data_IF_347711566037
#
_entry.id   IF_347711566037
#
_cell.length_a   1.000
_cell.length_b   1.000
_cell.length_c   1.000
_cell.angle_alpha   90.00
_cell.angle_beta   90.00
_cell.angle_gamma   90.00
#
_symmetry.space_group_name_H-M   'P 1'
#
loop_
_entity.id
_entity.type
_entity.pdbx_description
1 polymer ?
#
# COMPACT_ATOMS: atom_id res chain seq x y z
N UNK A 1 -13.12 -8.08 -77.08
CA UNK A 1 -11.82 -7.13 -77.27
C UNK A 1 -11.11 -6.60 -75.99
N UNK A 2 -10.26 -7.40 -75.50
CA UNK A 2 -9.36 -6.02 -74.30
C UNK A 2 -9.73 -5.22 -73.32
N UNK A 3 -9.63 -6.13 -72.27
CA UNK A 3 -8.75 -5.56 -71.34
C UNK A 3 -8.37 -4.47 -71.06
N UNK A 4 -8.50 -4.04 -69.22
CA UNK A 4 -7.34 -3.03 -68.95
C UNK A 4 -7.91 -3.57 -66.72
N UNK A 5 -7.57 -4.52 -66.17
CA UNK A 5 -6.33 -4.35 -64.96
C UNK A 5 -5.94 -3.20 -64.38
N UNK A 6 -6.02 -2.26 -63.77
CA UNK A 6 -4.96 -1.64 -63.34
C UNK A 6 -4.89 -1.50 -61.79
N UNK A 7 -4.00 -2.42 -61.17
CA UNK A 7 -3.61 -2.11 -59.70
C UNK A 7 -3.01 -1.15 -59.83
N UNK A 8 -3.12 -0.47 -58.22
CA UNK A 8 -2.48 0.51 -57.46
C UNK A 8 -2.77 0.27 -56.77
N UNK A 9 -2.26 -1.07 -55.58
CA UNK A 9 -1.23 -0.88 -54.28
C UNK A 9 -0.03 -0.05 -54.58
N UNK A 10 -0.06 1.21 -53.80
CA UNK A 10 0.71 1.31 -52.79
C UNK A 10 0.31 2.74 -51.73
N UNK A 11 1.12 2.60 -50.64
CA UNK A 11 1.12 3.65 -49.61
C UNK A 11 0.32 3.50 -48.60
N UNK A 12 0.12 2.67 -47.99
CA UNK A 12 0.51 2.34 -46.07
C UNK A 12 1.00 1.84 -45.40
N UNK A 13 2.29 2.17 -45.72
CA UNK A 13 3.29 1.98 -44.86
C UNK A 13 3.87 3.40 -44.21
N UNK A 14 3.86 3.81 -42.96
CA UNK A 14 4.46 4.51 -42.03
C UNK A 14 3.54 5.32 -40.91
N UNK A 15 3.18 4.25 -39.26
CA UNK A 15 2.73 4.69 -38.52
C UNK A 15 2.82 3.47 -37.89
N UNK A 16 3.71 2.51 -37.38
CA UNK A 16 3.78 1.23 -36.30
C UNK A 16 5.00 1.58 -35.54
N UNK A 17 5.94 3.17 -35.06
CA UNK A 17 7.10 2.63 -34.47
C UNK A 17 7.35 3.57 -33.25
N UNK A 18 5.73 3.44 -32.82
CA UNK A 18 5.38 4.45 -31.55
C UNK A 18 5.30 3.98 -30.21
N UNK A 19 4.58 2.64 -30.51
CA UNK A 19 3.92 1.72 -29.21
C UNK A 19 4.59 1.24 -28.69
N UNK A 20 5.50 0.06 -28.72
CA UNK A 20 6.57 -1.09 -28.25
C UNK A 20 7.10 0.02 -27.43
N UNK A 21 7.93 0.88 -27.08
CA UNK A 21 8.47 1.36 -25.79
C UNK A 21 7.71 2.18 -24.40
N UNK A 22 6.02 1.98 -24.78
CA UNK A 22 5.01 2.11 -23.58
C UNK A 22 5.50 0.95 -22.52
N UNK A 23 5.25 -0.51 -23.59
CA UNK A 23 4.56 -1.60 -22.85
C UNK A 23 6.20 -2.24 -22.26
N UNK A 24 7.18 -2.00 -23.10
CA UNK A 24 8.39 -2.28 -22.38
C UNK A 24 8.60 -1.80 -21.12
N UNK A 25 7.99 -0.61 -20.71
CA UNK A 25 8.09 0.00 -19.44
C UNK A 25 7.48 -0.77 -17.98
N UNK A 26 6.04 -1.10 -18.85
CA UNK A 26 5.26 -1.41 -18.13
C UNK A 26 5.13 -2.83 -17.47
N UNK A 27 5.57 -3.89 -18.39
CA UNK A 27 6.31 -5.43 -18.70
C UNK A 27 7.16 -5.54 -18.01
N UNK A 28 8.03 -4.39 -17.46
CA UNK A 28 9.39 -3.99 -16.38
C UNK A 28 9.28 -3.86 -15.16
N UNK A 29 7.77 -3.65 -14.83
CA UNK A 29 6.96 -3.74 -13.40
C UNK A 29 7.27 -5.47 -13.08
N UNK A 30 9.03 -5.31 -12.21
CA UNK A 30 9.64 -5.80 -10.88
C UNK A 30 9.20 -6.71 -10.33
N UNK A 31 10.21 -7.49 -10.66
CA UNK A 31 10.37 -8.20 -9.41
C UNK A 31 10.31 -7.74 -8.07
N UNK A 32 9.72 -8.75 -7.25
CA UNK A 32 9.47 -7.70 -5.85
C UNK A 32 11.12 -8.58 -4.87
N UNK A 33 11.27 -7.52 -4.09
CA UNK A 33 12.76 -7.52 -3.10
C UNK A 33 11.90 -7.59 -2.13
N UNK A 34 12.18 -8.48 -1.15
CA UNK A 34 12.79 -8.87 0.27
C UNK A 34 13.60 -7.69 1.05
N UNK A 35 12.95 -6.87 1.65
CA UNK A 35 13.19 -6.13 2.45
C UNK A 35 13.19 -5.90 4.18
N UNK A 36 14.02 -6.34 5.12
CA UNK A 36 13.69 -6.79 6.44
C UNK A 36 13.52 -4.95 6.89
N UNK A 37 12.42 -4.50 8.10
CA UNK A 37 12.33 -3.69 8.89
C UNK A 37 12.48 -4.03 10.07
N UNK A 38 13.50 -3.16 10.77
CA UNK A 38 13.49 -3.44 12.88
C UNK A 38 12.74 -2.53 13.12
N UNK A 39 11.04 -2.60 13.84
CA UNK A 39 10.81 -1.57 14.34
C UNK A 39 10.95 -1.55 15.20
N UNK A 40 11.68 -2.76 15.75
CA UNK A 40 11.66 -2.83 17.84
C UNK A 40 11.02 -4.16 17.52
N UNK A 41 11.49 -4.60 19.32
CA UNK A 41 11.12 -5.58 19.64
C UNK A 41 9.44 -5.99 19.65
N UNK A 42 9.66 -7.58 18.75
CA UNK A 42 8.20 -7.85 18.62
C UNK A 42 7.81 -7.21 16.96
N UNK A 43 8.13 -6.23 16.70
CA UNK A 43 8.01 -5.47 15.41
C UNK A 43 8.73 -5.81 14.18
N UNK A 44 9.45 -6.84 13.99
CA UNK A 44 10.77 -6.89 13.25
C UNK A 44 9.95 -8.02 11.94
N UNK A 45 9.66 -7.39 10.93
CA UNK A 45 9.32 -7.61 9.64
C UNK A 45 9.82 -7.74 8.21
N UNK A 46 9.61 -8.51 7.21
CA UNK A 46 10.01 -8.64 5.92
C UNK A 46 8.99 -8.52 5.41
N UNK A 47 9.27 -7.36 4.53
CA UNK A 47 7.91 -6.90 3.29
C UNK A 47 8.71 -7.74 2.02
N UNK A 48 8.31 -7.97 0.78
CA UNK A 48 8.26 -8.00 -0.37
C UNK A 48 7.50 -6.75 -1.22
N UNK A 49 8.36 -5.69 -1.56
CA UNK A 49 8.46 -4.41 -2.63
C UNK A 49 9.05 -4.69 -4.11
N UNK A 50 8.38 -3.78 -4.03
CA UNK A 50 8.79 -3.43 -6.17
C UNK A 50 10.15 -3.34 -5.82
N UNK A 51 11.07 -3.75 -6.76
CA UNK A 51 12.41 -3.74 -6.62
C UNK A 51 13.01 -2.38 -7.19
N UNK A 52 12.42 -1.01 -7.31
CA UNK A 52 12.26 -0.16 -7.19
C UNK A 52 11.89 0.62 -6.74
N UNK A 53 11.39 0.63 -5.44
CA UNK A 53 10.91 1.12 -3.80
C UNK A 53 12.54 1.44 -3.16
N UNK A 54 12.30 3.01 -2.68
CA UNK A 54 12.94 3.73 -1.96
C UNK A 54 12.47 3.05 -0.55
N UNK A 55 13.43 2.09 0.20
CA UNK A 55 13.03 1.45 1.18
C UNK A 55 13.92 1.95 2.28
N UNK A 56 13.36 3.29 3.49
CA UNK A 56 14.00 3.13 4.85
C UNK A 56 13.35 2.25 6.04
N UNK A 57 14.19 2.22 7.11
CA UNK A 57 13.74 1.81 8.09
C UNK A 57 14.78 2.58 8.90
N UNK A 58 14.42 2.88 9.84
CA UNK A 58 14.92 3.41 11.54
C UNK A 58 14.29 2.43 12.73
N UNK A 59 15.23 1.90 13.66
CA UNK A 59 15.32 1.20 14.96
C UNK A 59 14.58 2.37 15.58
N UNK A 60 14.05 1.51 16.31
CA UNK A 60 13.10 2.02 17.86
C UNK A 60 14.53 2.52 18.64
N UNK A 61 14.19 3.82 19.30
CA UNK A 61 15.24 4.98 19.65
C UNK A 61 14.62 5.35 21.37
N UNK A 62 15.25 5.71 22.41
CA UNK A 62 14.94 5.83 23.14
C UNK A 62 13.81 7.31 23.57
N UNK A 63 13.92 7.53 22.50
CA UNK A 63 13.00 8.63 21.81
C UNK A 63 11.87 8.82 21.29
N UNK A 64 11.52 7.28 21.29
CA UNK A 64 10.29 6.85 20.03
C UNK A 64 10.15 5.53 19.44
N UNK A 65 9.26 4.62 19.10
CA UNK A 65 9.13 3.94 17.85
C UNK A 65 9.92 3.69 17.03
N UNK A 66 10.07 2.29 16.43
CA UNK A 66 10.94 2.17 15.27
C UNK A 66 9.86 2.19 14.08
N UNK A 67 10.05 3.05 12.85
CA UNK A 67 9.51 3.31 12.03
C UNK A 67 10.24 2.99 10.63
N UNK A 68 9.36 2.05 9.60
CA UNK A 68 9.81 2.12 8.33
C UNK A 68 8.89 2.27 7.02
N UNK A 69 9.48 2.48 6.21
CA UNK A 69 8.63 2.45 4.95
C UNK A 69 9.28 2.51 3.76
N UNK A 70 8.49 2.57 2.52
CA UNK A 70 8.86 2.92 1.53
C UNK A 70 8.06 3.62 0.31
N UNK A 71 8.90 4.19 -0.51
CA UNK A 71 7.79 4.92 -1.60
C UNK A 71 8.57 4.41 -2.62
N UNK A 72 7.67 4.63 -3.54
CA UNK A 72 8.07 3.96 -5.60
C UNK A 72 7.30 5.28 -6.05
N UNK A 73 8.16 5.78 -6.91
CA UNK A 73 8.01 6.75 -7.62
C UNK A 73 6.82 6.25 -8.65
N UNK A 74 5.53 6.72 -9.02
CA UNK A 74 4.35 6.52 -9.40
C UNK A 74 4.38 7.64 -11.26
N UNK A 75 3.70 7.50 -11.81
CA UNK A 75 3.02 8.73 -12.90
C UNK A 75 2.52 10.11 -12.03
N UNK A 76 2.91 11.28 -12.46
CA UNK A 76 2.78 12.27 -11.92
C UNK A 76 1.23 12.27 -11.49
N UNK A 77 0.48 11.64 -12.32
CA UNK A 77 -1.46 11.76 -12.34
C UNK A 77 -1.61 11.02 -11.11
N UNK A 78 -0.27 10.19 -10.49
CA UNK A 78 -0.73 9.52 -9.27
C UNK A 78 -0.77 10.38 -7.92
N UNK A 79 -0.45 11.63 -7.68
CA UNK A 79 -0.31 12.51 -6.23
C UNK A 79 0.76 13.58 -6.78
N UNK A 80 0.57 14.79 -6.21
CA UNK A 80 1.02 15.85 -6.24
C UNK A 80 2.40 15.63 -6.48
N UNK A 81 3.07 14.78 -5.08
CA UNK A 81 4.70 14.12 -5.35
C UNK A 81 4.94 13.07 -6.53
N UNK A 82 3.94 12.09 -7.26
CA UNK A 82 4.30 11.60 -8.03
C UNK A 82 4.70 10.23 -7.46
N UNK A 83 4.51 10.18 -5.52
CA UNK A 83 5.02 9.25 -4.85
C UNK A 83 3.75 8.30 -4.41
N UNK A 84 4.59 7.37 -4.58
CA UNK A 84 3.32 6.47 -3.32
C UNK A 84 4.20 5.71 -2.22
N UNK A 85 3.71 5.74 -1.29
CA UNK A 85 4.49 5.75 -0.29
C UNK A 85 3.75 4.49 1.16
N UNK A 86 3.86 4.03 1.79
CA UNK A 86 3.60 3.42 2.73
C UNK A 86 4.53 3.88 3.95
N UNK A 87 4.05 4.17 4.70
CA UNK A 87 4.77 3.80 6.66
C UNK A 87 4.35 2.37 7.16
N UNK A 88 5.61 2.44 8.61
CA UNK A 88 5.03 1.79 9.13
C UNK A 88 5.43 1.69 11.21
N UNK A 89 4.82 1.55 11.74
CA UNK A 89 4.89 1.69 13.18
C UNK A 89 4.43 0.57 13.73
N UNK A 90 5.96 0.43 14.99
CA UNK A 90 5.49 -0.98 16.09
C UNK A 90 4.51 -0.24 17.27
N UNK A 91 3.37 -0.92 17.55
CA UNK A 91 2.86 -0.37 18.67
C UNK A 91 2.42 -1.61 19.48
N UNK A 92 2.08 -1.66 20.71
CA UNK A 92 1.40 -2.50 21.66
C UNK A 92 0.16 -2.97 21.13
N UNK A 93 -0.04 -4.56 21.55
CA UNK A 93 -1.40 -4.31 20.88
C UNK A 93 -2.22 -3.60 22.23
N UNK A 94 -2.16 -3.35 22.81
CA UNK A 94 -3.24 -2.80 23.90
C UNK A 94 -2.95 -0.92 23.76
N UNK A 95 -2.60 -0.37 22.89
CA UNK A 95 -2.30 0.69 22.45
C UNK A 95 -3.87 1.32 21.95
N UNK A 96 -4.31 2.56 21.79
CA UNK A 96 -5.58 2.83 21.50
C UNK A 96 -5.48 2.64 19.94
N UNK A 97 -4.37 2.87 19.38
CA UNK A 97 -4.59 2.59 18.02
C UNK A 97 -4.80 1.45 17.77
N UNK A 98 -4.30 0.61 18.09
CA UNK A 98 -4.08 -0.59 17.36
C UNK A 98 -6.14 -1.61 17.83
N UNK A 99 -6.53 -0.82 19.08
CA UNK A 99 -7.95 -1.37 19.98
C UNK A 99 -8.74 -0.76 19.17
N UNK A 100 -9.11 0.49 19.38
CA UNK A 100 -9.56 1.31 19.19
C UNK A 100 -9.59 2.43 17.46
N UNK A 101 -8.97 1.47 16.54
CA UNK A 101 -8.78 2.35 15.19
C UNK A 101 -9.88 2.34 14.37
N UNK A 102 -9.19 2.07 13.55
CA UNK A 102 -10.48 2.20 12.48
C UNK A 102 -11.06 0.42 12.03
N UNK A 103 -10.89 -0.29 12.54
CA UNK A 103 -11.18 -1.63 13.20
C UNK A 103 -11.64 -2.15 14.14
N UNK A 104 -12.46 -2.92 15.34
CA UNK A 104 -12.52 -3.23 16.18
C UNK A 104 -12.59 -4.74 15.90
N UNK A 105 -11.50 -5.47 16.87
CA UNK A 105 -11.49 -7.26 16.76
C UNK A 105 -12.77 -7.73 17.37
N UNK A 106 -13.34 -8.29 16.61
CA UNK A 106 -14.61 -9.02 17.28
C UNK A 106 -14.25 -10.53 18.11
N UNK A 107 -15.33 -10.70 19.07
CA UNK A 107 -15.01 -11.99 20.30
C UNK A 107 -14.20 -13.16 19.61
N UNK A 108 -15.38 -13.16 18.37
CA UNK A 108 -14.93 -14.10 17.08
C UNK A 108 -13.69 -14.26 16.39
N UNK A 109 -13.33 -13.59 16.45
CA UNK A 109 -11.41 -13.48 16.49
C UNK A 109 -11.20 -12.54 14.86
N UNK A 110 -12.59 -12.37 14.51
CA UNK A 110 -12.73 -11.30 12.98
C UNK A 110 -12.46 -9.93 13.09
N UNK A 111 -12.64 -9.34 12.32
CA UNK A 111 -12.55 -7.52 12.29
C UNK A 111 -13.76 -6.86 11.84
N UNK A 112 -14.24 -5.94 12.70
CA UNK A 112 -15.57 -5.18 12.32
C UNK A 112 -15.12 -3.43 12.26
N UNK A 113 -15.39 -2.88 11.19
CA UNK A 113 -15.35 -1.36 10.97
C UNK A 113 -15.72 -0.70 12.43
N UNK A 114 -14.77 -0.09 12.93
CA UNK A 114 -15.31 1.02 13.80
C UNK A 114 -16.17 2.23 13.42
N UNK A 115 -17.46 2.22 14.18
CA UNK A 115 -18.56 3.02 13.53
C UNK A 115 -18.22 4.65 14.60
N UNK A 116 -17.58 4.71 15.91
CA UNK A 116 -17.23 5.58 16.09
C UNK A 116 -16.77 6.90 15.43
N UNK A 117 -15.93 7.93 16.32
CA UNK A 117 -15.72 9.07 15.41
C UNK A 117 -15.98 8.84 13.54
N UNK A 118 -16.94 8.90 13.28
CA UNK A 118 -17.50 9.02 11.63
C UNK A 118 -17.74 7.68 11.26
N UNK A 119 -17.11 7.05 11.57
CA UNK A 119 -16.93 5.92 11.07
C UNK A 119 -18.07 4.71 10.38
N UNK A 120 -19.18 5.27 10.91
CA UNK A 120 -20.72 5.03 10.70
C UNK A 120 -21.02 5.93 9.76
N UNK A 121 -21.01 7.61 9.57
CA UNK A 121 -20.93 7.83 8.18
C UNK A 121 -20.80 7.81 6.95
N UNK A 122 -18.98 7.34 7.48
CA UNK A 122 -18.20 7.13 5.64
C UNK A 122 -18.43 5.68 5.86
N UNK A 123 -19.25 4.63 6.01
CA UNK A 123 -19.86 3.63 5.72
C UNK A 123 -20.92 3.32 5.59
N UNK A 124 -22.12 4.54 5.49
CA UNK A 124 -23.48 4.59 5.33
C UNK A 124 -23.12 5.39 3.63
N UNK A 125 -21.99 6.40 3.54
CA UNK A 125 -21.92 6.64 2.66
C UNK A 125 -20.97 5.81 1.54
N UNK A 126 -20.72 4.75 1.94
CA UNK A 126 -19.49 3.81 0.84
C UNK A 126 -18.36 4.25 0.93
N UNK A 127 -17.73 5.09 1.21
CA UNK A 127 -16.53 5.81 1.62
C UNK A 127 -15.78 5.09 2.81
N UNK A 128 -16.46 4.23 3.10
CA UNK A 128 -15.35 3.18 4.62
C UNK A 128 -15.99 1.82 3.27
N UNK A 129 -14.14 1.03 3.45
CA UNK A 129 -14.39 -0.71 3.18
C UNK A 129 -13.05 -1.58 3.95
N UNK A 130 -13.88 -1.85 4.84
CA UNK A 130 -12.84 -3.02 5.46
C UNK A 130 -12.29 -4.18 5.01
N UNK A 131 -11.09 -4.51 4.89
CA UNK A 131 -10.48 -6.00 4.44
C UNK A 131 -9.95 -6.71 5.64
N UNK A 132 -10.26 -7.70 5.90
CA UNK A 132 -9.39 -8.75 6.44
C UNK A 132 -8.00 -8.94 5.97
N UNK A 133 -7.12 -8.66 6.50
CA UNK A 133 -5.69 -9.23 6.70
C UNK A 133 -5.37 -10.43 6.84
N UNK A 134 -4.97 -11.37 6.11
CA UNK A 134 -4.16 -12.74 6.59
C UNK A 134 -2.67 -12.73 5.66
N UNK A 135 -1.59 -12.61 6.97
CA UNK A 135 -0.36 -12.62 7.12
C UNK A 135 0.11 -13.96 7.19
N UNK A 136 1.57 -14.60 7.13
CA UNK A 136 1.88 -15.67 7.18
C UNK A 136 2.07 -16.01 8.34
N UNK A 137 2.29 -15.04 9.40
CA UNK A 137 2.47 -15.62 10.78
C UNK A 137 1.56 -14.41 11.82
N UNK A 138 1.13 -13.75 10.79
CA UNK A 138 -0.17 -12.57 11.63
C UNK A 138 -1.70 -12.56 10.88
N UNK A 139 -2.45 -11.62 11.74
CA UNK A 139 -4.14 -11.44 11.42
C UNK A 139 -4.12 -10.04 11.66
N UNK A 140 -5.01 -9.08 10.79
CA UNK A 140 -5.01 -7.90 11.13
C UNK A 140 -6.20 -7.30 10.00
N UNK A 141 -6.09 -6.27 9.76
CA UNK A 141 -7.11 -5.57 9.55
C UNK A 141 -6.76 -3.88 8.45
N UNK A 142 -7.22 -3.74 6.98
CA UNK A 142 -6.79 -2.58 6.47
C UNK A 142 -8.39 -1.66 6.19
N UNK A 143 -8.23 -0.83 6.40
CA UNK A 143 -9.82 -0.20 5.84
C UNK A 143 -8.95 1.13 4.96
N UNK A 144 -9.81 0.98 4.07
CA UNK A 144 -9.72 2.11 3.25
C UNK A 144 -11.08 2.91 3.12
N UNK A 145 -10.83 4.56 2.81
CA UNK A 145 -11.36 5.10 3.59
C UNK A 145 -11.35 6.66 2.52
N UNK A 146 -12.46 7.18 1.92
CA UNK A 146 -12.15 7.92 0.88
C UNK A 146 -12.35 9.23 1.23
N UNK A 147 -12.02 10.34 1.01
CA UNK A 147 -11.88 11.70 2.12
C UNK A 147 -13.73 12.33 1.15
N UNK A 148 -14.29 12.70 2.28
CA UNK A 148 -15.63 12.98 1.97
C UNK A 148 -15.84 14.39 1.61
N UNK A 149 -15.04 15.10 2.25
CA UNK A 149 -14.96 17.10 2.73
C UNK A 149 -13.57 17.33 1.63
N UNK A 150 -13.60 18.80 1.68
CA UNK A 150 -13.01 19.35 0.92
C UNK A 150 -12.81 19.09 -0.83
N UNK A 151 -11.86 20.32 -1.41
CA UNK A 151 -12.00 20.23 -2.95
C UNK A 151 -12.20 19.09 -3.95
N UNK A 152 -13.11 18.36 -4.96
CA UNK A 152 -12.85 17.56 -5.11
C UNK A 152 -11.69 16.71 -6.30
N UNK A 153 -10.75 17.14 -6.26
CA UNK A 153 -9.71 17.02 -7.20
C UNK A 153 -8.79 16.75 -6.32
N UNK A 154 -8.79 16.78 -5.10
CA UNK A 154 -7.98 16.76 -4.05
C UNK A 154 -8.23 15.73 -3.02
N UNK A 155 -9.13 14.90 -3.09
CA UNK A 155 -9.82 14.49 -2.37
C UNK A 155 -9.15 13.51 -2.90
N UNK A 156 -8.57 12.27 -1.47
CA UNK A 156 -7.79 11.09 -1.48
C UNK A 156 -8.38 9.87 -1.55
N UNK A 157 -8.17 8.58 -1.50
CA UNK A 157 -8.30 7.30 -0.69
C UNK A 157 -6.84 6.87 -0.10
N UNK A 158 -7.22 6.63 1.58
CA UNK A 158 -6.21 6.36 1.86
C UNK A 158 -6.61 5.07 2.84
N UNK A 159 -5.42 3.81 2.85
CA UNK A 159 -5.27 3.05 3.18
C UNK A 159 -4.90 3.17 4.44
N UNK A 160 -5.28 2.91 5.33
CA UNK A 160 -5.25 1.91 7.11
C UNK A 160 -5.13 0.84 7.27
N UNK A 161 -3.97 0.43 7.98
CA UNK A 161 -3.69 -0.85 7.95
C UNK A 161 -3.03 -1.25 9.46
N UNK A 162 -3.36 -2.05 10.23
CA UNK A 162 -2.81 -3.00 11.34
C UNK A 162 -2.53 -4.24 11.23
N UNK A 163 -1.69 -4.99 11.66
CA UNK A 163 -1.37 -6.22 11.89
C UNK A 163 -1.16 -6.59 13.07
N UNK A 164 -1.56 -7.54 13.55
CA UNK A 164 -1.26 -8.01 15.10
C UNK A 164 -0.46 -9.13 15.08
N UNK A 165 0.58 -9.87 15.61
CA UNK A 165 1.31 -10.84 16.76
C UNK A 165 1.30 -10.82 18.04
N UNK A 166 1.13 -11.58 18.61
CA UNK A 166 1.02 -11.49 20.03
C UNK A 166 0.43 -11.03 20.77
N UNK A 167 1.46 -9.77 21.75
CA UNK A 167 1.44 -8.44 22.06
C UNK A 167 2.00 -7.22 21.15
N UNK A 168 2.32 -7.15 20.16
CA UNK A 168 2.71 -6.18 19.15
C UNK A 168 1.81 -6.20 18.07
N UNK A 169 2.00 -4.95 17.44
CA UNK A 169 1.18 -4.48 16.53
C UNK A 169 2.53 -3.85 15.37
N UNK A 170 1.78 -4.01 14.08
CA UNK A 170 2.57 -3.23 12.86
C UNK A 170 1.64 -2.63 12.51
N UNK A 171 1.56 -1.16 12.36
CA UNK A 171 0.51 -0.12 11.39
C UNK A 171 1.15 0.69 11.17
N UNK A 172 0.60 1.25 10.10
CA UNK A 172 0.41 2.04 8.90
C UNK A 172 -0.55 3.07 8.36
N UNK A 173 -0.13 3.66 7.33
CA UNK A 173 -1.35 4.47 6.11
C UNK A 173 -0.56 4.44 4.68
N UNK A 174 -1.30 4.48 3.49
CA UNK A 174 -1.22 4.79 2.36
C UNK A 174 -1.81 5.62 2.04
N UNK A 175 -1.59 6.51 1.02
CA UNK A 175 -2.80 7.23 -0.29
C UNK A 175 -2.65 6.16 -1.50
N UNK A 176 -3.71 5.81 -1.66
CA UNK A 176 -3.41 4.47 -2.82
C UNK A 176 -4.55 5.50 -4.23
N UNK A 177 -4.36 6.59 -3.99
CA UNK A 177 -4.71 7.55 -4.95
C UNK A 177 -5.93 8.75 -4.97
N UNK A 178 -5.77 9.75 -5.96
CA UNK A 178 -7.03 10.51 -6.10
C UNK A 178 -8.41 10.37 -6.48
N UNK A 179 -9.38 10.61 -5.60
CA UNK A 179 -10.64 10.38 -6.38
C UNK A 179 -10.90 10.70 -7.71
N UNK A 180 -10.83 12.09 -7.65
CA UNK A 180 -10.95 12.40 -9.13
C UNK A 180 -10.42 11.15 -9.83
N UNK A 181 -9.19 11.34 -9.99
CA UNK A 181 -8.11 10.28 -10.58
C UNK A 181 -9.18 8.70 -11.75
N UNK A 182 -9.21 8.57 -9.58
CA UNK A 182 -9.38 7.11 -9.50
C UNK A 182 -11.05 6.56 -11.06
N UNK A 183 -12.02 7.93 -10.66
CA UNK A 183 -12.96 7.55 -11.28
C UNK A 183 -13.03 7.86 -12.80
N UNK A 184 -11.87 8.92 -13.29
CA UNK A 184 -11.62 8.94 -14.84
C UNK A 184 -10.76 7.72 -15.27
N UNK A 185 -9.83 6.70 -14.66
CA UNK A 185 -8.78 6.09 -14.89
C UNK A 185 -9.45 5.27 -13.83
N UNK A 186 -10.15 4.52 -13.96
CA UNK A 186 -10.46 3.25 -13.14
C UNK A 186 -9.17 2.23 -12.88
N UNK A 187 -7.86 1.86 -13.92
CA UNK A 187 -7.15 1.12 -13.76
C UNK A 187 -6.01 1.34 -12.87
N UNK A 188 -6.07 2.81 -12.35
CA UNK A 188 -5.23 3.38 -10.87
C UNK A 188 -5.28 3.07 -10.17
N UNK A 189 -6.52 2.50 -9.26
CA UNK A 189 -7.13 1.99 -7.96
C UNK A 189 -5.87 0.98 -7.21
N UNK A 190 -4.97 1.78 -6.67
CA UNK A 190 -3.73 1.24 -5.96
C UNK A 190 -4.06 0.31 -4.87
N UNK A 191 -5.44 0.26 -4.39
CA UNK A 191 -5.86 -0.90 -3.30
C UNK A 191 -5.46 -2.14 -3.62
N UNK A 192 -5.94 -2.70 -4.26
CA UNK A 192 -5.44 -3.80 -4.83
C UNK A 192 -4.00 -4.44 -4.82
N UNK A 193 -3.31 -3.76 -5.09
CA UNK A 193 -1.66 -3.78 -4.77
C UNK A 193 -1.35 -3.31 -3.27
N UNK A 194 -1.59 -2.88 -3.01
CA UNK A 194 -1.51 -2.42 -1.74
C UNK A 194 -1.95 -3.28 -0.79
N UNK A 195 -2.97 -4.27 -0.82
CA UNK A 195 -3.39 -5.42 -0.01
C UNK A 195 -2.70 -6.47 -0.36
N UNK A 196 -1.64 -6.46 -1.88
CA UNK A 196 -1.39 -8.10 -2.23
C UNK A 196 0.08 -7.46 -1.44
N UNK A 197 0.98 -6.47 -1.11
CA UNK A 197 2.11 -5.97 -0.21
C UNK A 197 2.19 -6.40 1.35
N UNK A 198 0.50 -5.63 1.55
CA UNK A 198 0.40 -6.32 2.95
C UNK A 198 0.18 -7.95 3.68
N UNK A 199 -0.79 -8.34 2.59
CA UNK A 199 -0.42 -10.10 2.44
C UNK A 199 0.43 -10.79 2.53
N UNK A 200 1.55 -10.17 1.82
CA UNK A 200 3.10 -10.60 2.29
C UNK A 200 3.78 -10.24 2.62
N UNK A 201 3.44 -9.39 4.07
CA UNK A 201 4.42 -9.46 5.32
C UNK A 201 4.46 -11.08 6.20
N UNK A 202 5.47 -10.60 6.95
CA UNK A 202 6.13 -11.78 7.62
C UNK A 202 6.52 -11.53 8.88
N UNK A 203 5.91 -11.51 9.47
CA UNK A 203 6.74 -11.27 11.07
C UNK A 203 7.72 -11.66 11.51
N UNK A 204 9.12 -11.88 11.40
CA UNK A 204 10.36 -12.24 12.01
C UNK A 204 10.77 -12.15 13.61
N UNK A 205 11.33 -13.27 13.99
CA UNK A 205 11.87 -13.51 15.31
C UNK A 205 12.41 -11.85 15.73
N UNK A 206 12.66 -11.69 16.73
CA UNK A 206 13.60 -10.37 17.26
C UNK A 206 15.31 -10.57 16.94
N UNK A 207 15.93 -10.46 16.70
CA UNK A 207 17.62 -10.51 16.99
C UNK A 207 17.99 -10.13 18.27
N UNK A 208 18.57 -11.02 18.94
CA UNK A 208 19.33 -11.03 20.20
C UNK A 208 20.28 -9.95 20.25
N UNK A 209 19.74 -9.29 21.68
CA UNK A 209 20.44 -7.98 21.69
C UNK A 209 22.29 -8.35 21.15
N UNK A 210 22.80 -7.15 20.64
CA UNK A 210 24.18 -7.55 20.43
C UNK A 210 24.61 -6.86 21.45
N UNK A 211 26.15 -7.96 21.90
CA UNK A 211 26.48 -7.66 23.19
C UNK A 211 27.06 -5.52 23.62
N UNK A 212 26.73 -5.37 22.38
CA UNK A 212 27.26 -3.91 22.53
C UNK A 212 26.51 -2.58 22.95
N UNK A 213 24.85 -3.29 22.91
CA UNK A 213 23.93 -2.66 23.35
C UNK A 213 23.76 -2.60 24.92
N UNK A 214 24.58 -3.24 25.57
CA UNK A 214 24.52 -3.99 27.01
C UNK A 214 25.44 -3.50 28.00
N UNK A 215 25.85 -2.50 27.13
CA UNK A 215 26.93 -1.51 28.24
C UNK A 215 26.62 -0.14 28.24
N UNK A 216 25.47 0.16 28.07
CA UNK A 216 25.03 1.71 28.11
C UNK A 216 23.68 1.89 29.59
#
# INVERSE_FOLDING_TARGET
MRKLIFCFFMAFHLLASGQVSKESQQKKIQANVSKIANLGPGCRIELKIPSGANFRSGHESSQGPGVAGFSLKMTPDFSSSGDWSFDFNCYKIDDDQVQRGWAVRLPTGGWAPNHENGGRELLENKALRLFSLTAKNSNGWAVAVDDTIGEEKYRQRRLIYCFTREMKAVCGESVVGHLDFLKRKGNIDLTSRALAILRGIEFLEDTPPTPESLQR
#
